data_IF_837752317583
#
_entry.id   IF_837752317583
#
_cell.length_a   1.000
_cell.length_b   1.000
_cell.length_c   1.000
_cell.angle_alpha   90.00
_cell.angle_beta   90.00
_cell.angle_gamma   90.00
#
_symmetry.space_group_name_H-M   'P 1'
#
loop_
_entity.id
_entity.type
_entity.pdbx_description
1 polymer ?
#
# COMPACT_ATOMS: atom_id res chain seq x y z
N UNK A 1 10.91 -15.37 26.35
CA UNK A 1 10.09 -15.66 25.41
C UNK A 1 10.78 -17.09 24.54
N UNK A 2 9.78 -17.67 24.33
CA UNK A 2 9.62 -19.42 23.46
C UNK A 2 10.35 -19.42 22.26
N UNK A 3 10.95 -20.35 21.56
CA UNK A 3 11.96 -20.23 20.22
C UNK A 3 10.88 -20.35 18.90
N UNK A 4 9.70 -20.48 19.35
CA UNK A 4 8.36 -20.06 18.37
C UNK A 4 7.84 -18.90 18.32
N UNK A 5 7.79 -18.14 19.22
CA UNK A 5 7.14 -17.36 19.13
C UNK A 5 8.24 -16.28 18.63
N UNK A 6 9.19 -16.22 18.76
CA UNK A 6 10.58 -15.51 18.01
C UNK A 6 10.27 -15.77 16.44
N UNK A 7 10.20 -17.16 16.64
CA UNK A 7 10.47 -17.18 14.65
C UNK A 7 9.30 -16.46 14.53
N UNK A 8 7.94 -16.71 15.27
CA UNK A 8 6.31 -15.96 14.89
C UNK A 8 6.80 -14.05 14.40
N UNK A 9 7.22 -13.62 15.59
CA UNK A 9 7.70 -12.25 15.33
C UNK A 9 8.73 -11.87 14.15
N UNK A 10 9.60 -12.61 14.02
CA UNK A 10 10.77 -12.43 12.98
C UNK A 10 9.81 -12.64 11.83
N UNK A 11 8.94 -13.22 11.53
CA UNK A 11 8.87 -13.72 10.23
C UNK A 11 7.66 -13.01 10.07
N UNK A 12 6.80 -12.23 10.65
CA UNK A 12 5.69 -11.41 10.72
C UNK A 12 6.27 -9.99 10.21
N UNK A 13 7.04 -9.47 10.99
CA UNK A 13 8.02 -8.19 11.26
C UNK A 13 8.45 -8.21 9.94
N UNK A 14 9.01 -9.18 9.35
CA UNK A 14 10.15 -9.46 7.99
C UNK A 14 8.79 -9.29 7.04
N UNK A 15 7.43 -10.13 6.82
CA UNK A 15 6.92 -9.61 5.41
C UNK A 15 6.47 -8.20 5.90
N UNK A 16 5.94 -8.12 6.99
CA UNK A 16 5.56 -6.12 6.96
C UNK A 16 6.40 -5.57 6.45
N UNK A 17 8.04 -5.39 6.77
CA UNK A 17 9.06 -4.66 6.16
C UNK A 17 8.66 -5.07 4.61
N UNK A 18 8.89 -6.27 3.92
CA UNK A 18 8.62 -6.38 2.40
C UNK A 18 7.54 -5.67 2.46
N UNK A 19 6.78 -5.21 2.48
CA UNK A 19 5.30 -4.78 2.10
C UNK A 19 5.46 -3.26 1.94
N UNK A 20 6.51 -2.61 3.31
CA UNK A 20 7.05 -1.31 3.50
C UNK A 20 7.99 -1.24 2.00
N UNK A 21 8.70 -1.87 1.44
CA UNK A 21 9.66 -1.60 0.31
C UNK A 21 8.86 -1.92 -0.69
N UNK A 22 8.10 -3.06 -0.96
CA UNK A 22 6.98 -3.13 -1.85
C UNK A 22 6.17 -1.90 -2.26
N UNK A 23 5.74 -1.32 -1.00
CA UNK A 23 4.98 0.09 -1.76
C UNK A 23 6.01 1.43 -2.24
N UNK A 24 7.12 1.35 -1.67
CA UNK A 24 8.40 2.06 -2.31
C UNK A 24 8.68 1.50 -3.75
N UNK A 25 8.78 0.73 -4.26
CA UNK A 25 9.24 -0.03 -5.32
C UNK A 25 8.03 0.51 -6.21
N UNK A 26 6.56 -0.02 -5.93
CA UNK A 26 5.21 0.27 -6.60
C UNK A 26 5.31 2.08 -7.12
N UNK A 27 5.74 2.41 -5.75
CA UNK A 27 5.93 3.90 -6.29
C UNK A 27 7.00 4.01 -7.24
N UNK A 28 7.77 4.23 -7.13
CA UNK A 28 8.94 4.36 -7.96
C UNK A 28 8.88 3.90 -9.25
N UNK A 29 7.95 2.62 -9.53
CA UNK A 29 7.25 2.04 -11.07
C UNK A 29 6.29 3.06 -11.79
N UNK A 30 5.50 4.07 -10.78
CA UNK A 30 4.56 4.99 -11.30
C UNK A 30 5.11 5.89 -11.75
N UNK A 31 6.01 6.48 -10.57
CA UNK A 31 6.59 7.70 -11.57
C UNK A 31 7.85 7.57 -12.78
N UNK A 32 8.31 6.28 -12.69
CA UNK A 32 8.99 5.89 -14.22
C UNK A 32 8.12 5.54 -14.91
N UNK A 33 6.85 5.34 -15.42
CA UNK A 33 5.86 5.64 -16.59
C UNK A 33 6.38 6.05 -17.43
N UNK A 34 6.46 7.41 -17.81
CA UNK A 34 7.26 7.91 -19.09
C UNK A 34 8.02 8.02 -19.46
N UNK A 35 9.12 7.33 -18.47
CA UNK A 35 10.50 6.45 -18.58
C UNK A 35 10.28 5.28 -19.90
N UNK A 36 9.59 4.37 -19.57
CA UNK A 36 8.97 3.07 -20.03
C UNK A 36 8.08 3.15 -21.65
N UNK A 37 7.49 4.18 -21.68
CA UNK A 37 6.90 4.93 -22.56
C UNK A 37 7.72 5.32 -23.76
N UNK A 38 8.78 5.92 -23.36
CA UNK A 38 9.63 6.57 -24.60
C UNK A 38 11.18 5.28 -24.87
N UNK A 39 10.75 4.15 -23.90
CA UNK A 39 11.38 2.78 -24.63
C UNK A 39 10.66 2.43 -25.56
N UNK A 40 9.47 2.19 -25.16
CA UNK A 40 8.33 1.23 -26.00
C UNK A 40 8.44 2.10 -27.86
N UNK A 41 8.77 2.86 -27.73
CA UNK A 41 9.02 3.73 -28.73
C UNK A 41 9.68 3.35 -29.93
N UNK A 42 10.68 3.07 -29.27
CA UNK A 42 12.31 2.44 -29.61
C UNK A 42 12.45 1.12 -29.84
N UNK A 43 11.41 0.46 -29.93
CA UNK A 43 11.61 -1.02 -30.10
C UNK A 43 10.78 -0.85 -31.70
N UNK A 44 11.46 -1.92 -32.52
CA UNK A 44 11.18 -2.19 -33.73
C UNK A 44 10.73 -3.24 -33.87
N UNK A 45 10.49 -4.53 -32.97
CA UNK A 45 9.43 -5.52 -33.47
C UNK A 45 8.11 -5.00 -32.13
N UNK A 46 6.90 -5.25 -32.37
CA UNK A 46 5.84 -4.97 -31.92
C UNK A 46 5.61 -6.26 -30.85
N UNK A 47 6.20 -7.44 -31.09
CA UNK A 47 5.74 -8.20 -30.17
C UNK A 47 6.68 -8.21 -28.70
N UNK A 48 8.23 -7.31 -28.98
CA UNK A 48 9.02 -7.16 -27.49
C UNK A 48 8.06 -6.41 -27.18
N UNK A 49 7.97 -5.03 -27.96
CA UNK A 49 7.13 -3.85 -27.42
C UNK A 49 6.17 -3.96 -26.56
N UNK A 50 5.00 -5.05 -26.68
CA UNK A 50 3.66 -5.16 -25.93
C UNK A 50 4.52 -6.30 -25.02
N UNK A 51 5.04 -7.46 -25.00
CA UNK A 51 5.75 -7.88 -23.96
C UNK A 51 6.08 -7.06 -22.86
N UNK A 52 7.13 -5.94 -22.91
CA UNK A 52 7.81 -5.07 -22.58
C UNK A 52 6.78 -4.53 -21.06
N UNK A 53 5.58 -3.53 -22.07
CA UNK A 53 4.83 -2.92 -21.27
C UNK A 53 3.70 -4.04 -20.58
N UNK A 54 3.18 -5.38 -21.02
CA UNK A 54 3.01 -6.49 -20.42
C UNK A 54 3.77 -6.52 -18.77
N UNK A 55 5.53 -6.79 -18.86
CA UNK A 55 5.58 -6.95 -17.57
C UNK A 55 5.73 -5.73 -16.77
N UNK A 56 5.88 -4.27 -17.36
CA UNK A 56 5.53 -3.09 -16.45
C UNK A 56 4.22 -2.89 -15.92
N UNK A 57 3.51 -3.29 -16.53
CA UNK A 57 2.02 -3.54 -16.13
C UNK A 57 1.80 -4.53 -14.59
N UNK A 58 2.25 -5.54 -15.24
CA UNK A 58 2.51 -6.69 -13.95
C UNK A 58 3.13 -6.46 -13.05
N UNK A 59 4.55 -5.95 -12.98
CA UNK A 59 4.95 -5.68 -12.16
C UNK A 59 4.79 -4.43 -11.23
N UNK A 60 4.48 -3.55 -11.55
CA UNK A 60 3.41 -1.96 -11.44
C UNK A 60 2.60 -2.24 -10.53
N UNK A 61 1.45 -3.07 -10.98
CA UNK A 61 -0.11 -3.16 -10.03
C UNK A 61 0.25 -4.21 -9.17
N UNK A 62 1.26 -5.70 -9.39
CA UNK A 62 1.27 -6.87 -8.45
C UNK A 62 2.34 -6.16 -7.06
N UNK A 63 2.98 -5.48 -7.45
CA UNK A 63 3.96 -4.58 -6.59
C UNK A 63 2.91 -3.92 -5.57
N UNK A 64 1.87 -3.23 -6.10
CA UNK A 64 0.87 -2.36 -5.35
C UNK A 64 0.24 -3.24 -4.71
N UNK A 65 -0.44 -4.41 -5.60
CA UNK A 65 -1.16 -5.10 -4.92
C UNK A 65 -1.12 -6.26 -3.75
N UNK A 66 0.63 -6.53 -3.98
CA UNK A 66 1.19 -7.34 -2.99
C UNK A 66 1.21 -6.17 -1.02
N UNK A 67 2.08 -5.00 -1.89
CA UNK A 67 2.43 -4.33 -0.89
C UNK A 67 1.16 -3.86 0.49
N UNK A 68 0.20 -3.76 -0.30
CA UNK A 68 -1.74 -3.35 -0.01
C UNK A 68 -1.73 -4.62 1.07
N UNK A 69 -1.84 -6.19 0.55
CA UNK A 69 -2.18 -7.28 0.83
C UNK A 69 -1.10 -7.63 2.52
N UNK A 70 0.40 -7.35 2.70
CA UNK A 70 1.08 -7.15 3.58
C UNK A 70 0.87 -5.96 4.32
N UNK A 71 0.36 -5.03 3.68
CA UNK A 71 0.03 -3.70 4.63
C UNK A 71 -1.45 -4.19 5.69
N UNK A 72 -2.13 -5.14 5.01
CA UNK A 72 -2.92 -5.28 6.01
C UNK A 72 -2.48 -6.35 7.24
N UNK A 73 -1.32 -6.81 7.11
CA UNK A 73 -0.97 -7.52 8.53
C UNK A 73 -0.82 -6.65 9.41
N UNK A 74 -0.43 -5.61 9.28
CA UNK A 74 0.21 -4.64 10.17
C UNK A 74 -1.04 -4.14 11.02
N UNK A 75 -2.53 -4.39 10.45
CA UNK A 75 -3.58 -3.81 11.20
C UNK A 75 -4.21 -5.41 11.62
N UNK A 76 -3.50 -5.78 12.38
CA UNK A 76 -3.94 -6.77 13.62
C UNK A 76 -3.17 -6.43 15.04
N UNK A 77 -4.43 -6.18 16.27
CA UNK A 77 -3.74 -5.65 17.28
C UNK A 77 -2.42 -6.12 17.80
N UNK A 78 -3.01 -8.05 17.91
CA UNK A 78 -1.83 -8.95 18.59
C UNK A 78 -1.06 -8.33 17.42
N UNK A 79 -0.40 -8.60 16.11
CA UNK A 79 0.88 -8.17 16.06
C UNK A 79 1.04 -6.78 16.08
N UNK A 80 0.25 -5.53 16.33
CA UNK A 80 0.69 -4.26 16.90
C UNK A 80 1.45 -4.25 17.98
N UNK A 81 0.93 -5.13 18.95
CA UNK A 81 1.84 -4.79 20.03
C UNK A 81 2.91 -5.76 20.36
N UNK A 82 3.35 -7.33 19.24
CA UNK A 82 4.59 -7.62 19.46
C UNK A 82 5.37 -7.44 18.39
N UNK A 83 5.40 -6.60 17.54
CA UNK A 83 5.64 -5.92 16.19
C UNK A 83 6.19 -4.27 16.48
N UNK A 84 7.48 -3.68 16.32
CA UNK A 84 7.50 -2.47 15.90
C UNK A 84 6.50 -2.27 14.78
N UNK A 85 5.01 -1.56 15.07
CA UNK A 85 4.83 -0.57 13.77
C UNK A 85 4.81 0.73 14.06
N UNK A 86 5.28 1.62 12.93
CA UNK A 86 5.35 2.97 12.80
C UNK A 86 4.24 3.69 12.64
N UNK A 87 3.93 4.02 13.81
CA UNK A 87 2.08 4.56 13.95
C UNK A 87 2.10 6.63 14.01
N UNK A 88 1.67 7.14 13.34
CA UNK A 88 -0.14 6.43 12.64
C UNK A 88 0.23 6.10 10.86
N UNK A 89 1.57 6.37 10.32
CA UNK A 89 2.22 6.82 9.29
C UNK A 89 1.72 4.99 8.77
N UNK A 90 2.31 3.86 9.16
CA UNK A 90 2.80 3.04 8.48
C UNK A 90 1.11 2.29 8.09
N UNK A 91 -0.21 2.28 9.22
CA UNK A 91 -1.34 1.77 8.75
C UNK A 91 -1.65 2.67 7.95
N UNK A 92 -1.66 4.34 7.96
CA UNK A 92 -2.20 5.15 7.33
C UNK A 92 -1.46 4.99 5.66
N UNK A 93 -0.40 4.63 5.67
CA UNK A 93 -0.29 4.38 4.39
C UNK A 93 -0.65 2.99 3.75
N UNK A 94 -1.22 2.00 4.43
CA UNK A 94 -1.86 1.04 3.71
C UNK A 94 -3.24 1.88 3.53
N UNK A 95 -3.73 2.20 3.73
CA UNK A 95 -5.26 3.00 3.73
C UNK A 95 -4.78 3.69 2.78
N UNK A 96 -3.86 4.36 2.18
CA UNK A 96 -3.95 4.94 0.84
C UNK A 96 -3.28 4.33 0.12
N UNK A 97 -2.55 3.11 0.10
CA UNK A 97 -2.62 2.47 -0.98
C UNK A 97 -3.12 1.26 -1.47
N UNK A 98 -4.80 1.30 -0.16
CA UNK A 98 -5.75 0.51 -0.60
C UNK A 98 -6.72 1.85 -1.89
N UNK A 99 -7.22 2.91 -1.20
CA UNK A 99 -7.61 3.97 -1.96
C UNK A 99 -7.16 3.57 -3.62
N UNK A 100 -5.81 3.60 -3.61
CA UNK A 100 -4.95 3.44 -4.93
C UNK A 100 -5.61 2.51 -5.73
N UNK A 101 -5.28 0.87 -5.10
CA UNK A 101 -5.82 0.32 -5.88
C UNK A 101 -7.34 0.37 -6.34
N UNK A 102 -7.95 0.59 -5.14
CA UNK A 102 -9.60 0.62 -5.64
C UNK A 102 -9.62 1.81 -7.25
N UNK A 103 -9.32 2.78 -6.84
CA UNK A 103 -9.31 3.54 -7.91
C UNK A 103 -8.89 2.88 -9.51
N UNK A 104 -8.13 2.22 -9.58
CA UNK A 104 -7.07 1.49 -10.40
C UNK A 104 -8.59 0.41 -11.02
N UNK A 105 -8.92 -0.28 -9.89
CA UNK A 105 -9.73 -1.16 -10.05
C UNK A 105 -10.92 -0.52 -11.21
N UNK A 106 -11.79 0.18 -10.57
CA UNK A 106 -13.36 1.51 -11.00
C UNK A 106 -12.40 2.17 -12.13
N UNK A 107 -11.54 2.83 -12.04
CA UNK A 107 -11.12 3.80 -13.02
C UNK A 107 -9.96 3.39 -14.54
N UNK A 108 -10.30 3.55 -15.66
CA UNK A 108 -9.75 3.42 -16.44
C UNK A 108 -7.69 4.83 -16.03
N UNK A 109 -7.08 4.44 -15.52
CA UNK A 109 -5.71 4.63 -15.28
C UNK A 109 -4.61 4.59 -16.27
N UNK A 110 -5.30 3.74 -17.01
CA UNK A 110 -3.97 3.80 -18.08
C UNK A 110 -4.03 4.70 -19.36
N UNK A 111 -5.23 5.39 -19.04
CA UNK A 111 -4.54 6.89 -20.18
C UNK A 111 -3.93 7.71 -19.13
N UNK A 112 -3.57 8.91 -20.24
CA UNK A 112 -2.75 10.23 -18.95
C UNK A 112 -3.35 11.01 -18.51
N UNK A 113 -4.66 11.11 -17.76
CA UNK A 113 -5.92 11.08 -17.19
C UNK A 113 -5.73 12.15 -16.14
N UNK A 114 -7.00 12.48 -15.46
CA UNK A 114 -7.06 12.96 -14.17
C UNK A 114 -6.91 11.77 -12.99
N UNK A 115 -7.45 10.60 -13.61
CA UNK A 115 -7.56 9.61 -12.64
C UNK A 115 -6.39 8.58 -12.98
N UNK A 116 -5.41 8.40 -13.64
CA UNK A 116 -4.02 8.12 -13.84
C UNK A 116 -3.05 9.01 -12.49
N UNK A 117 -3.23 10.41 -12.51
CA UNK A 117 -2.73 11.68 -11.56
C UNK A 117 -3.32 11.25 -10.55
N UNK A 118 -4.48 11.17 -10.22
CA UNK A 118 -5.02 10.57 -8.76
C UNK A 118 -4.62 9.28 -8.14
N UNK A 119 -4.55 8.54 -9.13
CA UNK A 119 -4.07 7.14 -8.71
C UNK A 119 -2.25 7.37 -7.90
N UNK A 120 -1.55 7.74 -9.21
CA UNK A 120 0.30 8.24 -8.47
C UNK A 120 0.25 9.10 -7.51
N UNK A 121 -0.68 9.84 -6.84
CA UNK A 121 -0.46 10.45 -5.73
C UNK A 121 -0.83 9.61 -4.48
N UNK A 122 -1.84 9.32 -4.85
CA UNK A 122 -2.47 8.20 -3.61
C UNK A 122 -1.39 6.67 -3.10
N UNK A 123 -0.66 6.22 -4.20
CA UNK A 123 0.21 5.45 -4.45
C UNK A 123 1.73 6.36 -3.49
N UNK A 124 1.99 7.49 -4.17
CA UNK A 124 3.23 8.25 -3.19
C UNK A 124 2.98 8.65 -2.07
N UNK A 125 1.49 9.02 -1.43
CA UNK A 125 1.52 9.23 -0.26
C UNK A 125 1.23 8.06 0.42
N UNK A 126 0.73 6.90 0.18
CA UNK A 126 1.17 5.80 0.75
C UNK A 126 2.50 5.29 1.03
N UNK A 127 3.46 5.25 -0.16
CA UNK A 127 5.34 4.95 0.05
C UNK A 127 5.91 5.97 1.03
N UNK A 128 5.40 7.80 0.90
CA UNK A 128 5.62 8.39 1.87
C UNK A 128 5.51 7.73 3.38
N UNK A 129 4.35 8.00 3.76
CA UNK A 129 3.83 7.35 5.23
C UNK A 129 4.45 6.10 5.12
N UNK A 130 4.83 5.05 4.43
CA UNK A 130 5.40 3.59 4.98
C UNK A 130 7.11 4.30 5.13
N UNK A 131 7.76 5.08 4.44
CA UNK A 131 9.04 5.42 4.26
C UNK A 131 9.43 6.44 5.96
N UNK A 132 8.42 7.29 6.33
CA UNK A 132 8.48 7.94 7.17
C UNK A 132 8.13 7.02 8.66
N UNK A 133 7.32 6.17 8.71
CA UNK A 133 7.25 5.41 9.66
C UNK A 133 8.01 4.45 10.12
N UNK A 134 8.73 3.89 8.50
CA UNK A 134 9.92 2.80 8.50
C UNK A 134 10.84 3.44 9.00
N UNK A 135 11.30 4.53 8.62
CA UNK A 135 12.70 5.09 8.92
C UNK A 135 12.95 5.81 10.45
N UNK A 136 11.86 6.82 10.43
CA UNK A 136 11.64 7.88 11.26
C UNK A 136 11.43 6.78 12.62
N UNK A 137 10.42 5.96 13.31
CA UNK A 137 9.85 5.37 14.11
C UNK A 137 10.17 3.75 14.25
N UNK A 138 10.37 2.87 13.29
CA UNK A 138 10.77 1.47 13.69
C UNK A 138 11.87 1.20 13.85
N UNK A 139 12.83 2.20 12.62
CA UNK A 139 14.36 1.70 12.77
C UNK A 139 15.27 2.81 13.42
N UNK A 140 14.90 4.05 13.26
CA UNK A 140 15.50 5.31 13.58
C UNK A 140 15.80 5.03 15.40
N UNK A 141 14.80 5.11 15.94
CA UNK A 141 14.90 5.40 17.50
C UNK A 141 15.37 3.93 18.21
N UNK A 142 16.64 3.48 17.31
CA UNK A 142 17.57 2.67 17.73
C UNK A 142 18.55 2.86 19.13
N UNK A 143 19.04 2.15 19.97
CA UNK A 143 20.05 2.01 20.78
C UNK A 143 21.21 3.08 20.45
N UNK A 144 21.45 3.80 19.43
CA UNK A 144 22.63 4.39 18.93
C UNK A 144 21.71 5.70 19.04
N UNK A 145 20.52 5.90 18.38
CA UNK A 145 20.17 7.40 18.92
C UNK A 145 19.34 7.80 19.58
N UNK A 146 19.01 6.87 20.52
CA UNK A 146 18.40 6.61 22.20
C UNK A 146 18.93 7.24 22.85
N UNK A 147 20.24 6.60 22.29
CA UNK A 147 22.08 7.23 23.09
C UNK A 147 21.92 9.09 23.07
N UNK A 148 21.48 9.60 22.67
CA UNK A 148 21.44 11.01 22.65
C UNK A 148 20.55 12.15 23.62
N UNK A 149 19.25 11.04 23.46
CA UNK A 149 18.35 11.44 24.76
C UNK A 149 17.18 13.02 24.55
N UNK A 150 17.46 13.23 22.75
CA UNK A 150 16.89 14.27 22.51
C UNK A 150 15.25 14.20 22.28
N UNK A 151 14.23 15.03 22.70
CA UNK A 151 13.04 14.91 22.84
C UNK A 151 12.38 14.67 21.68
N UNK A 152 13.26 14.60 20.20
CA UNK A 152 12.63 14.57 19.20
C UNK A 152 12.29 12.95 19.00
N UNK A 153 13.91 12.62 19.46
CA UNK A 153 14.10 10.81 18.98
C UNK A 153 13.11 9.65 19.91
N UNK A 154 12.95 10.51 21.31
CA UNK A 154 11.53 10.11 22.64
C UNK A 154 10.50 10.28 21.94
N UNK A 155 9.92 11.21 21.18
CA UNK A 155 8.60 11.55 20.90
C UNK A 155 8.70 10.69 19.97
N UNK A 156 9.75 10.09 18.62
CA UNK A 156 9.63 8.99 17.90
C UNK A 156 9.51 7.72 18.47
N UNK A 157 10.23 7.33 19.50
CA UNK A 157 10.31 6.35 19.98
C UNK A 157 8.94 5.66 20.53
N UNK A 158 8.47 6.56 21.08
CA UNK A 158 6.72 6.74 21.76
C UNK A 158 5.88 6.54 20.78
N UNK A 159 5.68 6.56 19.42
CA UNK A 159 4.96 6.14 18.38
C UNK A 159 4.92 5.12 17.83
N UNK A 160 5.88 4.20 18.47
CA UNK A 160 5.78 2.67 17.99
C UNK A 160 4.94 2.25 18.61
N UNK A 161 4.17 0.82 18.36
CA UNK A 161 3.23 0.04 19.12
C UNK A 161 3.16 -0.74 19.87
N UNK A 162 4.73 -1.29 20.22
CA UNK A 162 4.80 -2.14 20.91
C UNK A 162 5.14 -1.52 22.55
N UNK A 163 5.42 0.15 22.21
CA UNK A 163 5.67 1.03 23.40
C UNK A 163 4.69 1.80 23.81
N UNK A 164 3.80 1.71 22.43
CA UNK A 164 1.98 2.65 23.03
C UNK A 164 1.26 1.94 22.73
N UNK A 165 0.25 1.16 23.38
CA UNK A 165 -0.91 0.15 23.64
C UNK A 165 -1.98 1.37 22.84
N UNK A 166 -2.27 2.59 23.32
CA UNK A 166 -3.20 3.68 23.32
C UNK A 166 -3.33 3.97 22.17
N UNK A 167 -2.12 4.31 21.77
CA UNK A 167 -1.83 4.82 19.97
C UNK A 167 -2.20 3.68 18.91
N UNK A 168 -1.83 2.22 19.34
CA UNK A 168 -1.81 1.57 18.33
C UNK A 168 -3.22 1.28 18.12
N UNK A 169 -4.06 1.11 19.44
CA UNK A 169 -5.49 1.05 19.57
C UNK A 169 -6.20 2.08 18.95
N UNK A 170 -5.86 3.14 18.87
CA UNK A 170 -6.92 4.28 18.27
C UNK A 170 -6.08 4.17 17.24
N UNK A 171 -5.01 4.30 16.58
CA UNK A 171 -4.62 4.10 15.08
C UNK A 171 -5.42 2.97 14.37
N UNK A 172 -5.15 1.92 15.12
CA UNK A 172 -6.09 0.61 14.91
C UNK A 172 -7.69 0.80 14.25
N UNK A 173 -8.17 1.38 15.05
CA UNK A 173 -9.76 1.82 14.99
C UNK A 173 -9.87 2.69 14.01
N UNK A 174 -9.18 3.69 13.35
CA UNK A 174 -9.42 4.87 12.59
C UNK A 174 -8.91 4.15 11.01
N UNK A 175 -8.05 3.52 11.15
CA UNK A 175 -7.28 2.82 9.70
C UNK A 175 -8.73 1.67 9.40
N UNK A 176 -9.06 1.07 10.13
CA UNK A 176 -9.87 -0.42 10.15
C UNK A 176 -11.20 0.52 9.65
N UNK A 177 -11.59 1.57 10.60
CA UNK A 177 -12.69 2.12 9.82
C UNK A 177 -12.71 2.61 8.16
N UNK A 178 -11.78 2.88 8.18
CA UNK A 178 -11.10 3.87 6.99
C UNK A 178 -11.61 2.76 5.53
N UNK A 179 -10.46 1.52 6.10
CA UNK A 179 -10.72 0.28 4.93
C UNK A 179 -11.77 -0.31 4.91
N UNK A 180 -12.24 -0.23 5.66
CA UNK A 180 -14.54 -1.00 6.03
C UNK A 180 -14.90 0.38 5.20
N UNK A 181 -14.84 1.27 5.31
CA UNK A 181 -15.47 2.46 4.20
C UNK A 181 -15.21 1.75 3.10
N UNK A 182 -13.87 1.65 2.42
CA UNK A 182 -13.29 1.89 1.05
C UNK A 182 -13.52 0.18 0.62
N UNK A 183 -13.72 -0.55 1.48
CA UNK A 183 -14.56 -1.94 1.20
C UNK A 183 -16.10 -2.08 0.77
N UNK A 184 -16.65 -1.27 1.45
CA UNK A 184 -17.97 -1.54 1.22
C UNK A 184 -18.28 -0.45 0.09
N UNK A 185 -17.50 0.74 -0.31
CA UNK A 185 -17.43 1.69 -1.45
C UNK A 185 -17.14 0.28 -3.02
N UNK A 186 -15.92 -0.29 -2.59
CA UNK A 186 -16.15 -1.19 -3.41
C UNK A 186 -16.35 -1.97 -3.93
N UNK A 187 -17.16 -2.60 -2.82
CA UNK A 187 -18.26 -4.27 -3.31
C UNK A 187 -19.51 -3.00 -4.08
N UNK A 188 -20.20 -1.76 -3.32
CA UNK A 188 -21.27 -1.12 -3.74
C UNK A 188 -21.27 -1.07 -5.32
N UNK A 189 -19.58 -0.51 -6.10
CA UNK A 189 -19.18 -0.26 -7.07
C UNK A 189 -18.99 -1.11 -8.06
N UNK A 190 -18.51 -2.82 -7.41
CA UNK A 190 -18.64 -3.27 -8.01
C UNK A 190 -20.48 -4.34 -8.52
N UNK A 191 -20.77 -4.29 -7.58
CA UNK A 191 -22.72 -4.57 -7.61
C UNK A 191 -22.96 -3.62 -9.29
N UNK A 192 -23.05 -1.98 -8.88
CA UNK A 192 -23.43 -1.77 -9.94
C UNK A 192 -23.08 -1.81 -11.31
N UNK A 193 -21.47 -2.19 -11.43
CA UNK A 193 -21.20 -2.40 -12.63
C UNK A 193 -21.45 -3.57 -13.13
N UNK A 194 -21.86 -4.77 -13.04
CA UNK A 194 -22.48 -6.07 -12.74
C UNK A 194 -23.83 -5.81 -13.28
N UNK A 195 -24.48 -5.17 -12.57
CA UNK A 195 -26.08 -4.89 -13.06
C UNK A 195 -26.64 -4.02 -14.38
N UNK A 196 -25.23 -3.13 -14.40
CA UNK A 196 -25.52 -2.21 -15.62
C UNK A 196 -25.07 -3.19 -16.64
N UNK A 197 -24.08 -4.33 -17.17
CA UNK A 197 -24.00 -5.07 -17.69
C UNK A 197 -24.59 -6.34 -18.07
N UNK A 198 -25.46 -6.32 -17.27
CA UNK A 198 -26.87 -7.19 -17.53
C UNK A 198 -27.48 -6.89 -18.22
N UNK A 199 -27.95 -5.58 -17.67
CA UNK A 199 -28.96 -4.46 -18.53
C UNK A 199 -28.85 -4.62 -19.80
N UNK A 200 -27.77 -4.11 -19.87
CA UNK A 200 -27.23 -3.86 -21.31
C UNK A 200 -27.44 -5.24 -22.61
N UNK A 201 -27.07 -6.36 -21.95
CA UNK A 201 -27.08 -7.76 -22.08
C UNK A 201 -28.62 -7.99 -22.76
N UNK A 202 -29.28 -7.62 -21.97
CA UNK A 202 -31.19 -8.10 -21.81
C UNK A 202 -31.74 -6.83 -23.19
N UNK A 203 -31.14 -5.70 -23.15
CA UNK A 203 -31.53 -4.41 -24.09
C UNK A 203 -30.99 -5.13 -25.38
N UNK A 204 -29.72 -5.71 -25.73
CA UNK A 204 -28.85 -6.12 -27.01
C UNK A 204 -30.05 -7.38 -27.71
N UNK A 205 -30.58 -8.42 -26.92
CA UNK A 205 -31.23 -9.46 -27.23
C UNK A 205 -32.59 -8.86 -27.67
N UNK A 206 -33.17 -7.98 -27.75
CA UNK A 206 -34.86 -7.77 -28.24
C UNK A 206 -34.56 -6.88 -28.83
N UNK A 207 -33.34 -6.42 -29.86
CA UNK A 207 -32.82 -5.48 -31.25
C UNK A 207 -32.81 -6.59 -32.13
#
# INVERSE_FOLDING_TARGET
MSTFKALEIWTAQTLCDIGILLSILSFLLHIGRPYFERILSRFTLRVAADLWWLVYIIFRDGTLLVAALFGLLHLNLDLMADIKVGLPFVPLGTVALAVALVMKVFRNTEDVNRAFRLSTYWVSLGALLNILGYVLVMEAPGDEYSAAKTSFWQMMHSWRSNENPELATVTFYISFLMLSAIGVFATFKAMNLYSKAEQAKASNVQA
#
